data_IF_700178912015
#
_entry.id   IF_700178912015
#
_cell.length_a   1.000
_cell.length_b   1.000
_cell.length_c   1.000
_cell.angle_alpha   90.00
_cell.angle_beta   90.00
_cell.angle_gamma   90.00
#
_symmetry.space_group_name_H-M   'P 1'
#
loop_
_entity.id
_entity.type
_entity.pdbx_description
1 polymer ?
#
# COMPACT_ATOMS: atom_id res chain seq x y z
N UNK A 1 -59.69 -59.20 -7.88
CA UNK A 1 -58.22 -57.97 -8.04
C UNK A 1 -58.09 -56.51 -8.23
N UNK A 2 -57.87 -55.83 -7.35
CA UNK A 2 -57.83 -54.30 -7.29
C UNK A 2 -56.42 -53.89 -7.20
N UNK A 3 -55.81 -53.49 -7.93
CA UNK A 3 -54.55 -52.39 -8.27
C UNK A 3 -54.30 -51.57 -7.44
N UNK A 4 -53.33 -52.02 -6.31
CA UNK A 4 -52.29 -50.98 -6.01
C UNK A 4 -51.59 -50.10 -6.32
N UNK A 5 -52.17 -48.60 -6.80
CA UNK A 5 -51.09 -47.75 -7.68
C UNK A 5 -50.52 -47.19 -6.45
N UNK A 6 -49.32 -47.92 -6.42
CA UNK A 6 -47.94 -47.78 -5.61
C UNK A 6 -47.68 -45.98 -5.91
N UNK A 7 -47.98 -45.27 -5.40
CA UNK A 7 -47.56 -43.68 -6.13
C UNK A 7 -46.07 -43.53 -5.47
N UNK A 8 -44.68 -43.70 -6.12
CA UNK A 8 -43.56 -43.90 -5.73
C UNK A 8 -43.47 -42.24 -6.07
N UNK A 9 -43.50 -40.95 -4.77
CA UNK A 9 -43.13 -39.94 -4.12
C UNK A 9 -41.74 -40.11 -4.94
N UNK A 10 -41.07 -39.45 -5.89
CA UNK A 10 -39.86 -39.17 -5.93
C UNK A 10 -39.93 -37.68 -5.24
N UNK A 11 -39.25 -38.10 -4.30
CA UNK A 11 -37.94 -37.24 -3.36
C UNK A 11 -37.12 -36.60 -4.37
N UNK A 12 -37.38 -35.48 -5.17
CA UNK A 12 -36.22 -34.91 -5.84
C UNK A 12 -35.57 -34.47 -4.78
N UNK A 13 -34.14 -34.02 -4.00
CA UNK A 13 -33.25 -33.56 -3.23
C UNK A 13 -33.51 -31.93 -3.65
N UNK A 14 -34.31 -31.41 -2.72
CA UNK A 14 -34.31 -29.59 -2.87
C UNK A 14 -32.81 -29.52 -2.43
N UNK A 15 -31.84 -29.28 -3.24
CA UNK A 15 -30.24 -28.38 -2.84
C UNK A 15 -30.83 -27.36 -1.90
N UNK A 16 -30.98 -27.27 -0.53
CA UNK A 16 -31.12 -26.18 0.08
C UNK A 16 -30.38 -25.35 -0.08
N UNK A 17 -29.91 -24.37 -1.07
CA UNK A 17 -29.01 -23.34 -1.13
C UNK A 17 -28.95 -22.46 0.53
N UNK A 18 -27.51 -22.63 1.09
CA UNK A 18 -27.90 -22.11 2.20
C UNK A 18 -27.63 -20.54 1.85
N UNK A 19 -28.47 -20.04 3.05
CA UNK A 19 -29.21 -18.70 2.91
C UNK A 19 -27.40 -18.22 2.93
N UNK A 20 -27.26 -17.18 2.45
CA UNK A 20 -26.19 -16.09 2.29
C UNK A 20 -25.69 -15.40 3.21
N UNK A 21 -24.33 -15.55 4.11
CA UNK A 21 -24.57 -14.65 6.02
C UNK A 21 -24.87 -13.49 5.82
N UNK A 22 -24.11 -12.76 4.35
CA UNK A 22 -24.16 -11.28 3.89
C UNK A 22 -24.66 -11.40 2.71
N UNK A 23 -24.97 -10.31 2.14
CA UNK A 23 -25.45 -9.96 0.55
C UNK A 23 -25.67 -8.51 0.63
N UNK A 24 -24.79 -8.12 0.00
CA UNK A 24 -24.88 -6.90 -0.43
C UNK A 24 -24.32 -6.59 -1.69
N UNK A 25 -25.39 -5.52 -2.71
CA UNK A 25 -25.21 -4.66 -3.98
C UNK A 25 -24.78 -3.53 -4.01
N UNK A 26 -23.74 -3.31 -4.85
CA UNK A 26 -23.64 -1.75 -5.33
C UNK A 26 -24.21 -1.54 -6.30
N UNK A 27 -24.51 -0.30 -6.91
CA UNK A 27 -24.91 0.41 -8.27
C UNK A 27 -23.10 0.90 -8.55
N UNK A 28 -23.12 1.08 -9.62
CA UNK A 28 -22.08 2.55 -10.26
C UNK A 28 -23.42 3.01 -11.18
N UNK A 29 -22.52 4.81 -11.31
CA UNK A 29 -23.15 5.59 -12.11
C UNK A 29 -22.63 6.12 -12.79
N UNK A 30 -22.77 6.43 -14.13
CA UNK A 30 -21.67 7.53 -15.37
C UNK A 30 -22.40 8.47 -15.54
N UNK A 31 -22.35 9.79 -15.40
CA UNK A 31 -23.46 10.88 -15.92
C UNK A 31 -21.82 11.86 -16.83
N UNK A 32 -22.99 12.26 -18.01
CA UNK A 32 -22.19 12.76 -19.64
C UNK A 32 -22.85 14.17 -19.18
N UNK A 33 -21.95 15.27 -18.77
CA UNK A 33 -22.57 16.31 -19.40
C UNK A 33 -21.75 17.62 -20.42
N UNK A 34 -22.51 18.06 -21.04
CA UNK A 34 -21.81 18.61 -21.82
C UNK A 34 -20.89 20.03 -21.63
N UNK A 35 -19.73 20.44 -21.48
CA UNK A 35 -19.00 21.57 -21.11
C UNK A 35 -18.55 22.72 -22.64
N UNK A 36 -19.34 23.40 -23.13
CA UNK A 36 -18.96 24.20 -24.23
C UNK A 36 -19.06 23.12 -25.41
N UNK A 37 -17.89 22.61 -26.11
CA UNK A 37 -17.59 21.59 -27.29
C UNK A 37 -16.89 20.12 -26.37
N UNK A 38 -16.84 20.38 -25.39
CA UNK A 38 -16.21 19.24 -24.55
C UNK A 38 -17.36 18.48 -23.73
N UNK A 39 -17.30 17.17 -23.42
CA UNK A 39 -18.10 16.33 -22.74
C UNK A 39 -17.28 16.30 -21.18
N UNK A 40 -18.19 16.03 -19.83
CA UNK A 40 -17.06 16.31 -18.46
C UNK A 40 -18.22 14.67 -18.43
N UNK A 41 -17.00 13.74 -18.06
CA UNK A 41 -18.03 12.65 -17.61
C UNK A 41 -17.29 12.30 -16.04
N UNK A 42 -18.32 11.61 -15.41
CA UNK A 42 -18.26 11.52 -13.95
C UNK A 42 -18.41 9.95 -13.74
N UNK A 43 -17.89 9.42 -13.02
CA UNK A 43 -17.84 7.74 -12.83
C UNK A 43 -17.69 7.99 -11.26
N UNK A 44 -19.23 7.58 -10.68
CA UNK A 44 -19.05 6.83 -9.09
C UNK A 44 -19.21 5.20 -9.30
N UNK A 45 -18.37 4.53 -8.86
CA UNK A 45 -18.46 2.88 -8.75
C UNK A 45 -17.89 2.82 -7.09
N UNK A 46 -19.03 1.65 -6.88
CA UNK A 46 -19.02 1.04 -5.69
C UNK A 46 -18.89 -0.28 -5.82
N UNK A 47 -17.92 -1.30 -5.13
CA UNK A 47 -18.06 -2.60 -5.22
C UNK A 47 -17.56 -3.48 -4.11
N UNK A 48 -17.76 -4.40 -3.71
CA UNK A 48 -17.28 -5.25 -2.67
C UNK A 48 -16.42 -6.14 -2.96
N UNK A 49 -15.17 -6.12 -1.48
CA UNK A 49 -14.24 -7.34 -2.17
C UNK A 49 -13.97 -7.82 -0.55
N UNK A 50 -14.21 -9.74 -0.61
CA UNK A 50 -13.80 -9.91 1.09
C UNK A 50 -12.17 -10.13 0.69
N UNK A 51 -11.98 -10.02 2.51
CA UNK A 51 -9.95 -10.36 2.47
C UNK A 51 -10.10 -11.12 3.97
N UNK A 52 -8.68 -11.29 3.63
CA UNK A 52 -8.27 -12.35 4.90
C UNK A 52 -7.17 -12.43 5.34
N UNK A 53 -6.91 -11.62 6.44
CA UNK A 53 -5.65 -11.41 7.17
C UNK A 53 -5.54 -11.79 9.02
N UNK A 54 -3.89 -12.21 8.95
CA UNK A 54 -3.59 -12.68 10.25
C UNK A 54 -3.79 -11.33 10.67
N UNK A 55 -4.08 -11.36 11.99
CA UNK A 55 -4.28 -10.47 13.34
C UNK A 55 -3.25 -9.97 14.39
N UNK A 56 -2.08 -9.20 14.75
CA UNK A 56 -1.43 -9.03 15.59
C UNK A 56 -2.56 -8.94 16.78
N UNK A 57 -3.43 -7.86 16.84
CA UNK A 57 -4.35 -7.91 18.00
C UNK A 57 -5.06 -8.98 18.69
N UNK A 58 -5.58 -9.98 17.70
CA UNK A 58 -6.40 -11.23 17.86
C UNK A 58 -5.11 -12.30 17.57
N UNK A 59 -3.97 -11.83 18.21
CA UNK A 59 -2.92 -13.31 18.37
C UNK A 59 -2.86 -14.45 17.44
N UNK A 60 -2.48 -13.58 16.01
CA UNK A 60 -2.19 -13.74 15.02
C UNK A 60 -3.26 -15.25 14.57
N UNK A 61 -4.53 -14.94 14.97
CA UNK A 61 -5.55 -15.63 14.61
C UNK A 61 -6.43 -14.40 12.86
N UNK A 62 -6.84 -15.66 12.34
CA UNK A 62 -7.19 -14.96 11.00
C UNK A 62 -8.63 -13.82 11.07
N UNK A 63 -8.84 -12.94 10.50
CA UNK A 63 -9.66 -11.92 10.34
C UNK A 63 -10.32 -12.18 9.15
N UNK A 64 -11.73 -12.51 9.17
CA UNK A 64 -12.11 -12.02 7.88
C UNK A 64 -13.32 -11.11 7.53
N UNK A 65 -12.90 -9.98 6.57
CA UNK A 65 -13.28 -8.78 6.26
C UNK A 65 -14.39 -8.89 4.95
N UNK A 66 -15.13 -8.12 4.67
CA UNK A 66 -15.97 -7.24 3.95
C UNK A 66 -15.21 -5.70 3.81
N UNK A 67 -14.67 -5.42 2.66
CA UNK A 67 -14.14 -4.10 2.16
C UNK A 67 -15.44 -3.68 0.93
N UNK A 68 -15.84 -2.65 1.65
CA UNK A 68 -16.83 -1.60 0.65
C UNK A 68 -15.75 -0.64 -0.45
N UNK A 69 -15.73 -0.57 -1.27
CA UNK A 69 -14.81 0.28 -2.18
C UNK A 69 -15.32 1.30 -3.05
N UNK A 70 -15.55 2.35 -2.71
CA UNK A 70 -15.80 3.46 -3.52
C UNK A 70 -14.80 4.13 -4.17
N UNK A 71 -15.24 4.25 -5.28
CA UNK A 71 -14.18 5.01 -6.30
C UNK A 71 -14.78 6.18 -6.96
N UNK A 72 -14.60 7.50 -6.93
CA UNK A 72 -15.11 9.00 -8.04
C UNK A 72 -13.90 9.24 -8.76
N UNK A 73 -14.09 9.37 -10.31
CA UNK A 73 -13.08 9.59 -11.55
C UNK A 73 -14.10 10.75 -12.18
N UNK A 74 -13.27 11.91 -12.31
CA UNK A 74 -13.83 13.03 -13.22
C UNK A 74 -12.93 13.19 -14.30
N UNK A 75 -13.57 13.79 -15.09
CA UNK A 75 -12.68 13.53 -16.53
C UNK A 75 -12.99 14.57 -17.94
N UNK A 76 -12.46 15.36 -18.57
CA UNK A 76 -12.95 16.05 -19.32
C UNK A 76 -12.32 15.78 -20.23
N UNK A 77 -13.46 15.40 -21.54
CA UNK A 77 -12.85 14.64 -23.42
C UNK A 77 -13.21 15.41 -23.96
N UNK A 78 -12.78 15.49 -25.45
CA UNK A 78 -13.66 16.01 -26.28
C UNK A 78 -12.71 15.73 -27.74
N UNK A 79 -13.15 16.32 -28.98
CA UNK A 79 -12.23 16.68 -30.13
C UNK A 79 -11.59 17.03 -30.54
N UNK A 80 -11.14 17.87 -29.61
CA UNK A 80 -9.62 19.11 -29.98
C UNK A 80 -8.83 19.58 -28.51
N UNK A 81 -8.83 18.48 -28.09
CA UNK A 81 -8.08 18.50 -26.41
C UNK A 81 -7.98 16.52 -25.90
N UNK A 82 -6.55 17.02 -25.23
CA UNK A 82 -6.48 15.66 -24.97
C UNK A 82 -7.39 15.20 -23.06
N UNK A 83 -7.36 14.40 -23.46
CA UNK A 83 -8.37 13.80 -22.10
C UNK A 83 -7.94 14.48 -21.06
N UNK A 84 -8.66 15.28 -19.90
CA UNK A 84 -7.78 15.49 -18.57
C UNK A 84 -8.89 14.99 -17.74
N UNK A 85 -8.18 14.16 -16.74
CA UNK A 85 -8.72 13.78 -15.75
C UNK A 85 -8.24 14.27 -14.31
N UNK A 86 -8.98 14.38 -13.98
CA UNK A 86 -9.14 15.32 -12.45
C UNK A 86 -9.21 14.18 -11.38
N UNK A 87 -8.01 14.82 -10.47
CA UNK A 87 -7.66 13.98 -9.25
C UNK A 87 -8.73 12.97 -8.53
N UNK A 88 -8.64 11.62 -9.37
CA UNK A 88 -9.44 10.63 -8.72
C UNK A 88 -9.28 9.93 -6.52
N UNK A 89 -11.06 10.02 -6.34
CA UNK A 89 -10.51 9.73 -5.17
C UNK A 89 -11.06 8.28 -5.05
N UNK A 90 -10.57 7.90 -3.91
CA UNK A 90 -11.00 6.55 -3.18
C UNK A 90 -11.71 6.44 -1.96
N UNK A 91 -12.92 6.14 -1.63
CA UNK A 91 -13.02 5.85 -0.03
C UNK A 91 -13.41 4.27 0.26
N UNK A 92 -12.46 3.30 1.16
CA UNK A 92 -12.89 2.06 1.68
C UNK A 92 -12.92 1.44 2.79
N UNK A 93 -14.33 0.85 3.06
CA UNK A 93 -14.44 0.67 4.73
C UNK A 93 -14.61 -0.72 4.88
N UNK A 94 -14.09 -0.72 6.29
CA UNK A 94 -13.42 -2.49 6.38
C UNK A 94 -14.57 -2.87 6.86
N UNK A 95 -15.33 -3.84 6.88
CA UNK A 95 -16.69 -4.59 8.16
C UNK A 95 -15.61 -5.85 8.38
N UNK A 96 -15.44 -5.93 9.80
CA UNK A 96 -15.29 -7.57 10.26
C UNK A 96 -16.65 -8.73 9.77
N UNK A 97 -15.98 -10.07 8.94
CA UNK A 97 -17.33 -10.52 9.60
C UNK A 97 -17.59 -11.72 10.53
N UNK A 98 -18.44 -12.62 10.49
CA UNK A 98 -18.51 -13.43 12.13
C UNK A 98 -19.33 -14.13 11.94
N UNK A 99 -20.00 -15.33 12.44
CA UNK A 99 -21.38 -16.43 12.10
C UNK A 99 -22.30 -15.07 12.58
N UNK A 100 -22.15 -14.23 12.90
CA UNK A 100 -23.74 -13.09 12.31
C UNK A 100 -23.35 -12.63 11.43
N UNK A 101 -23.13 -12.51 10.40
CA UNK A 101 -22.92 -11.45 9.26
C UNK A 101 -21.92 -10.69 9.65
N UNK A 102 -21.71 -9.64 9.05
CA UNK A 102 -21.21 -8.17 8.63
C UNK A 102 -21.24 -7.39 9.85
N UNK A 103 -20.39 -6.91 10.94
CA UNK A 103 -20.27 -6.50 11.31
C UNK A 103 -20.31 -4.63 11.03
N UNK A 104 -20.29 -3.72 12.30
CA UNK A 104 -19.95 -2.24 12.31
C UNK A 104 -18.69 -2.38 11.08
N UNK A 105 -18.85 -0.76 11.06
CA UNK A 105 -17.46 -0.50 10.15
C UNK A 105 -16.55 -0.33 11.18
N UNK A 106 -15.34 -1.12 11.28
CA UNK A 106 -13.64 -0.86 11.65
C UNK A 106 -12.95 0.30 11.66
N UNK A 107 -13.17 0.73 10.16
CA UNK A 107 -12.28 1.98 9.73
C UNK A 107 -12.81 2.41 8.45
N UNK A 108 -12.18 3.58 8.38
CA UNK A 108 -12.85 4.60 6.40
C UNK A 108 -11.25 4.95 6.43
N UNK A 109 -10.95 4.39 5.23
CA UNK A 109 -9.71 5.51 4.64
C UNK A 109 -10.23 6.00 3.20
N UNK A 110 -10.00 7.55 3.08
CA UNK A 110 -10.30 8.38 1.68
C UNK A 110 -9.08 8.41 1.50
N UNK A 111 -8.61 8.69 0.37
CA UNK A 111 -7.99 9.40 -0.23
C UNK A 111 -7.39 9.04 -1.80
N UNK A 112 -6.36 10.40 -2.35
CA UNK A 112 -6.83 9.73 -3.94
C UNK A 112 -5.82 8.92 -4.56
N UNK A 113 -6.89 8.00 -5.29
CA UNK A 113 -6.75 7.03 -5.96
C UNK A 113 -7.31 6.79 -7.24
N UNK A 114 -6.55 6.40 -8.16
CA UNK A 114 -6.89 5.70 -9.72
C UNK A 114 -7.12 4.56 -9.39
N UNK A 115 -6.98 3.46 -8.66
CA UNK A 115 -7.10 2.08 -8.62
C UNK A 115 -6.55 1.83 -6.94
N UNK A 116 -8.07 0.68 -6.48
CA UNK A 116 -7.97 0.40 -5.61
C UNK A 116 -7.20 -0.99 -5.41
N UNK A 117 -6.38 -1.41 -4.82
CA UNK A 117 -5.70 -3.21 -4.34
C UNK A 117 -5.85 -3.64 -2.69
N UNK A 118 -6.04 -4.28 -2.69
CA UNK A 118 -6.73 -5.03 -1.27
C UNK A 118 -5.87 -6.29 -1.52
N UNK A 119 -5.02 -7.03 -0.29
CA UNK A 119 -4.40 -7.83 -0.47
C UNK A 119 -3.31 -8.61 1.10
N UNK A 120 -4.16 -9.93 1.24
CA UNK A 120 -3.69 -9.48 2.54
C UNK A 120 -3.84 -8.76 3.81
N UNK A 121 -2.67 -8.31 4.47
CA UNK A 121 -3.02 -7.05 5.30
C UNK A 121 -2.51 -6.15 4.68
N UNK A 122 -2.43 -5.52 3.48
CA UNK A 122 -2.36 -4.16 3.07
C UNK A 122 -3.47 -3.75 2.09
N UNK A 123 -4.08 -2.78 2.16
CA UNK A 123 -4.68 -2.01 0.88
C UNK A 123 -3.40 -1.11 0.33
N UNK A 124 -3.90 -1.22 -1.17
CA UNK A 124 -2.84 -0.47 -1.66
C UNK A 124 -4.04 0.55 -2.44
N UNK A 125 -3.57 1.81 -2.43
CA UNK A 125 -4.54 3.19 -2.97
C UNK A 125 -3.20 3.48 -3.81
N UNK A 126 -3.34 3.39 -5.51
CA UNK A 126 -2.27 3.55 -6.42
C UNK A 126 -3.10 4.41 -7.02
N UNK A 127 -2.59 5.89 -7.80
CA UNK A 127 -1.88 7.38 -8.09
C UNK A 127 -1.08 6.82 -8.88
N UNK A 128 -1.93 7.19 -10.41
CA UNK A 128 -1.05 6.68 -11.60
C UNK A 128 -0.48 8.11 -11.93
N UNK A 129 0.97 8.06 -12.44
CA UNK A 129 1.53 9.18 -12.99
C UNK A 129 1.52 9.43 -14.45
N UNK A 130 1.54 10.77 -15.00
CA UNK A 130 1.35 10.94 -16.45
C UNK A 130 2.77 10.81 -16.93
N UNK A 131 2.90 10.18 -18.29
CA UNK A 131 3.88 10.13 -19.30
C UNK A 131 4.76 9.45 -18.88
N UNK A 132 6.10 10.73 -18.38
CA UNK A 132 7.14 9.78 -17.26
C UNK A 132 7.19 10.08 -16.13
N UNK A 133 6.21 10.33 -15.05
CA UNK A 133 5.70 9.94 -13.91
C UNK A 133 5.80 8.34 -13.53
N UNK A 134 6.43 7.73 -12.44
CA UNK A 134 5.65 7.14 -11.89
C UNK A 134 5.06 7.10 -10.96
N UNK A 135 3.96 5.67 -10.70
CA UNK A 135 2.83 5.79 -9.73
C UNK A 135 3.27 5.98 -8.56
N UNK A 136 2.64 6.75 -7.93
CA UNK A 136 2.25 6.38 -6.41
C UNK A 136 1.57 5.41 -5.76
N UNK A 137 1.81 4.78 -4.77
CA UNK A 137 1.25 3.54 -3.91
C UNK A 137 1.42 3.68 -2.80
N UNK A 138 0.50 4.17 -2.22
CA UNK A 138 0.03 4.93 -0.45
C UNK A 138 -0.75 3.24 -0.07
N UNK A 139 0.37 2.89 1.30
CA UNK A 139 0.05 1.47 1.55
C UNK A 139 -0.91 1.89 2.65
N UNK A 140 -1.63 0.97 3.35
CA UNK A 140 -2.22 0.86 4.42
C UNK A 140 -2.45 0.00 4.68
N UNK A 141 -2.55 -0.23 6.43
CA UNK A 141 -3.12 -1.78 6.97
C UNK A 141 -4.12 -2.24 7.05
N UNK A 142 -4.40 -3.43 6.79
CA UNK A 142 -6.17 -3.43 7.16
C UNK A 142 -6.33 -4.41 8.25
N UNK A 143 -5.79 -4.27 9.12
CA UNK A 143 -5.96 -4.43 10.55
C UNK A 143 -5.95 -2.82 10.96
N UNK A 144 -5.67 -2.03 11.09
CA UNK A 144 -5.35 -0.95 12.00
C UNK A 144 -6.33 0.40 11.03
N UNK A 145 -6.28 0.15 9.83
CA UNK A 145 -6.49 0.85 9.03
C UNK A 145 -5.38 2.55 8.79
N UNK A 146 -4.54 1.90 9.01
CA UNK A 146 -3.52 3.45 9.35
C UNK A 146 -2.73 3.71 8.53
N UNK A 147 -2.38 4.94 7.34
CA UNK A 147 -1.44 4.81 6.49
C UNK A 147 -0.12 4.49 6.79
N UNK A 148 0.77 3.82 6.40
CA UNK A 148 2.26 2.86 6.55
C UNK A 148 3.30 3.77 6.01
N UNK A 149 2.85 4.43 4.32
CA UNK A 149 4.16 4.56 3.78
C UNK A 149 3.44 4.69 1.96
N UNK A 150 4.14 5.40 1.31
CA UNK A 150 4.16 5.71 0.25
C UNK A 150 5.35 4.77 -0.48
N UNK A 151 4.98 4.33 -2.02
CA UNK A 151 6.43 3.73 -2.44
C UNK A 151 5.88 3.72 -3.81
N UNK A 152 7.39 3.75 -4.41
CA UNK A 152 7.62 4.23 -6.19
C UNK A 152 8.15 2.77 -6.50
N UNK A 153 8.06 2.11 -5.63
CA UNK A 153 8.83 0.14 -6.47
C UNK A 153 8.08 0.16 -7.59
N UNK A 154 8.23 -0.62 -8.49
CA UNK A 154 7.14 -0.76 -9.85
C UNK A 154 6.97 -2.32 -10.04
N UNK A 155 7.70 -3.18 -8.71
CA UNK A 155 7.35 -4.69 -8.98
C UNK A 155 6.39 -5.05 -8.62
N UNK A 156 5.45 -5.76 -9.28
CA UNK A 156 4.43 -6.57 -8.43
C UNK A 156 4.69 -7.14 -7.08
N UNK A 157 5.47 -7.88 -7.13
CA UNK A 157 5.82 -8.66 -5.66
C UNK A 157 7.05 -8.23 -5.14
N UNK A 158 7.41 -7.21 -4.59
CA UNK A 158 9.22 -6.83 -4.02
C UNK A 158 8.65 -4.98 -3.55
N UNK A 159 7.55 -4.67 -3.21
CA UNK A 159 7.01 -3.31 -3.06
C UNK A 159 7.74 -2.43 -2.12
N UNK A 160 8.46 -3.28 -0.98
CA UNK A 160 9.09 -2.84 0.22
C UNK A 160 10.14 -4.41 0.11
N UNK A 161 11.00 -3.89 0.94
CA UNK A 161 11.92 -5.11 2.02
C UNK A 161 11.65 -5.03 3.22
N UNK A 162 11.87 -6.24 3.87
CA UNK A 162 11.46 -6.59 4.83
C UNK A 162 12.06 -7.55 5.92
N UNK A 163 12.10 -7.21 7.49
CA UNK A 163 12.87 -8.04 8.45
C UNK A 163 11.80 -8.95 9.12
N UNK A 164 12.03 -10.09 9.66
CA UNK A 164 11.07 -10.32 10.35
C UNK A 164 11.76 -11.26 11.36
N UNK A 165 11.00 -11.92 12.34
CA UNK A 165 11.77 -12.62 13.82
C UNK A 165 10.42 -13.87 14.31
N UNK A 166 11.28 -14.99 14.98
CA UNK A 166 10.21 -15.67 15.45
C UNK A 166 9.24 -15.02 16.28
N UNK A 167 8.15 -15.40 15.91
CA UNK A 167 6.54 -14.86 16.97
C UNK A 167 5.70 -14.20 16.24
N UNK A 168 5.73 -14.21 15.14
CA UNK A 168 4.75 -13.91 13.72
C UNK A 168 4.69 -12.84 13.41
N UNK A 169 3.32 -12.04 12.93
CA UNK A 169 3.95 -10.95 12.11
C UNK A 169 3.56 -9.88 12.92
N UNK A 170 3.79 -9.67 14.12
CA UNK A 170 3.63 -8.83 15.18
C UNK A 170 5.49 -8.14 14.94
N UNK A 171 6.35 -9.15 14.62
CA UNK A 171 7.81 -9.10 14.64
C UNK A 171 8.20 -8.84 13.11
N UNK A 172 7.16 -8.68 12.01
CA UNK A 172 7.62 -7.93 10.70
C UNK A 172 7.84 -6.56 10.59
N UNK A 173 8.66 -6.28 9.89
CA UNK A 173 9.35 -4.94 9.76
C UNK A 173 9.45 -4.52 8.30
N UNK A 174 8.99 -3.19 7.86
CA UNK A 174 8.64 -3.40 6.60
C UNK A 174 9.32 -1.95 6.08
N UNK A 175 10.04 -1.96 4.96
CA UNK A 175 11.27 -0.57 4.61
C UNK A 175 10.66 -0.62 2.98
N UNK A 176 10.06 0.68 2.66
CA UNK A 176 9.51 0.98 1.69
C UNK A 176 10.64 2.55 1.36
N UNK A 177 10.48 3.15 0.24
CA UNK A 177 10.91 4.28 -0.45
C UNK A 177 9.74 4.88 -1.44
N UNK A 178 10.06 6.22 -1.76
CA UNK A 178 9.32 6.57 -2.26
C UNK A 178 10.14 7.84 -3.29
N UNK A 179 10.56 7.53 -4.49
CA UNK A 179 11.89 8.62 -5.06
C UNK A 179 10.58 9.85 -5.46
N UNK A 180 11.07 11.16 -5.56
CA UNK A 180 10.54 12.30 -6.52
C UNK A 180 10.24 12.55 -7.78
N UNK A 181 9.82 11.22 -7.84
CA UNK A 181 9.28 11.45 -9.59
C UNK A 181 7.57 11.15 -9.91
N UNK A 182 6.90 11.69 -9.52
CA UNK A 182 5.51 11.38 -9.14
C UNK A 182 4.71 12.93 -9.10
N UNK A 183 2.90 12.60 -9.40
CA UNK A 183 2.75 13.77 -9.15
C UNK A 183 2.08 13.58 -7.82
N UNK A 184 2.40 13.09 -6.57
CA UNK A 184 2.22 13.13 -5.81
C UNK A 184 2.78 13.76 -5.28
N UNK A 185 4.64 14.11 -5.21
CA UNK A 185 5.57 14.81 -4.80
C UNK A 185 5.61 16.35 -3.61
N UNK A 186 4.73 16.74 -4.45
CA UNK A 186 4.43 18.14 -4.03
C UNK A 186 3.67 18.05 -2.47
N UNK A 187 2.82 17.10 -2.47
CA UNK A 187 2.01 16.65 -1.42
C UNK A 187 3.18 16.21 -0.35
N UNK A 188 3.78 15.71 -0.73
CA UNK A 188 4.63 14.50 0.21
C UNK A 188 6.32 15.13 0.25
N UNK A 189 6.62 15.54 -0.56
CA UNK A 189 7.55 16.08 -0.01
C UNK A 189 7.41 17.76 0.61
N UNK A 190 6.34 18.63 0.56
CA UNK A 190 5.86 20.06 0.45
C UNK A 190 7.32 20.91 -0.13
N UNK A 191 7.61 21.76 0.70
CA UNK A 191 8.36 23.45 0.49
C UNK A 191 9.90 22.51 0.46
N UNK A 192 10.09 21.15 0.63
CA UNK A 192 11.43 21.10 0.20
C UNK A 192 11.74 20.35 -1.10
N UNK A 193 12.49 21.70 -1.49
CA UNK A 193 13.24 21.23 -3.01
C UNK A 193 14.33 20.29 -3.07
N UNK A 194 14.61 20.17 -2.34
CA UNK A 194 16.12 19.37 -2.22
C UNK A 194 15.70 17.52 -1.95
N UNK A 195 14.40 17.49 -1.75
CA UNK A 195 13.93 16.09 -1.28
C UNK A 195 13.85 15.29 -2.71
N UNK A 196 14.55 14.24 -2.05
CA UNK A 196 14.65 13.23 -3.36
C UNK A 196 14.15 12.01 -3.03
N UNK A 197 13.90 11.35 -1.75
CA UNK A 197 13.19 9.85 -1.02
C UNK A 197 13.13 10.26 -0.08
N UNK A 198 11.30 10.08 0.52
CA UNK A 198 10.97 9.21 1.42
C UNK A 198 11.42 7.59 1.45
N UNK A 199 11.98 7.64 2.65
CA UNK A 199 12.36 6.11 3.34
C UNK A 199 11.37 5.89 4.39
N UNK A 200 10.42 5.01 4.86
CA UNK A 200 9.67 4.81 5.58
C UNK A 200 10.00 3.29 6.05
N UNK A 201 9.97 3.29 7.65
CA UNK A 201 9.75 2.27 8.51
C UNK A 201 8.73 1.90 8.95
N UNK A 202 8.21 0.88 8.80
CA UNK A 202 6.40 0.19 9.65
C UNK A 202 6.25 -0.91 10.35
N UNK A 203 5.96 -0.99 11.16
CA UNK A 203 4.93 -2.83 10.90
C UNK A 203 3.98 -2.73 10.42
N UNK A 204 3.26 -3.71 10.05
CA UNK A 204 2.25 -4.29 9.26
C UNK A 204 1.11 -3.75 9.67
N UNK A 205 0.76 -2.66 11.13
CA UNK A 205 -0.16 -2.51 11.78
C UNK A 205 0.14 -0.79 12.28
N UNK A 206 1.36 -0.18 11.70
CA UNK A 206 1.39 1.53 12.00
C UNK A 206 3.16 1.87 11.48
N UNK A 207 3.19 2.86 11.03
CA UNK A 207 4.28 3.59 11.00
C UNK A 207 5.08 3.79 11.72
N UNK A 208 6.57 3.50 11.74
CA UNK A 208 7.78 3.71 12.78
C UNK A 208 8.61 4.64 12.81
N UNK A 209 8.69 5.04 11.66
CA UNK A 209 9.87 6.09 11.16
C UNK A 209 9.82 6.52 9.72
N UNK A 210 9.96 7.35 9.25
CA UNK A 210 9.74 8.23 8.31
C UNK A 210 11.16 9.02 7.71
N UNK A 211 11.63 9.38 7.21
CA UNK A 211 13.10 9.64 6.91
C UNK A 211 13.16 10.30 5.25
N UNK A 212 13.14 11.59 5.39
CA UNK A 212 13.61 12.64 4.25
C UNK A 212 15.01 12.36 3.71
N UNK A 213 15.39 11.57 2.56
CA UNK A 213 16.95 11.65 1.57
C UNK A 213 16.86 13.37 1.20
N UNK A 214 17.55 14.02 1.79
CA UNK A 214 18.32 15.78 0.90
C UNK A 214 18.85 15.36 -0.17
N UNK A 215 18.98 15.68 -1.08
CA UNK A 215 20.42 15.76 -2.22
C UNK A 215 21.09 16.89 -2.22
N UNK A 216 21.80 16.57 -2.65
CA UNK A 216 22.87 18.10 -3.17
C UNK A 216 21.79 19.40 -4.26
N UNK A 217 22.06 20.12 -4.17
CA UNK A 217 21.57 21.05 -5.21
C UNK A 217 22.02 20.81 -6.18
N UNK A 218 22.97 20.81 -6.73
CA UNK A 218 23.58 20.16 -7.78
C UNK A 218 22.64 18.70 -8.42
N UNK A 219 22.57 17.67 -7.79
CA UNK A 219 22.24 16.65 -8.35
C UNK A 219 20.37 17.09 -8.49
N UNK A 220 19.64 17.84 -8.07
CA UNK A 220 18.20 18.61 -8.43
C UNK A 220 18.46 19.10 -8.97
N UNK A 221 19.18 20.15 -9.59
CA UNK A 221 19.61 21.68 -10.55
C UNK A 221 19.34 20.83 -11.49
N UNK A 222 19.76 19.44 -12.44
CA UNK A 222 19.76 19.14 -14.12
C UNK A 222 19.07 19.29 -14.60
N UNK A 223 19.22 19.73 -15.73
CA UNK A 223 18.23 19.37 -16.93
C UNK A 223 17.33 18.73 -17.26
N UNK A 224 18.01 17.29 -16.69
CA UNK A 224 17.47 15.89 -16.93
C UNK A 224 16.37 15.63 -15.89
N UNK A 225 15.18 14.78 -16.17
CA UNK A 225 14.96 14.49 -14.90
C UNK A 225 15.86 13.10 -14.36
N UNK A 226 15.50 13.27 -13.04
CA UNK A 226 16.25 12.34 -12.35
C UNK A 226 16.18 10.64 -12.72
N UNK A 227 17.22 10.45 -13.56
CA UNK A 227 17.25 8.85 -13.72
C UNK A 227 17.70 8.13 -12.67
N UNK A 228 16.98 8.30 -11.40
CA UNK A 228 17.28 7.29 -10.36
C UNK A 228 16.54 6.25 -10.32
N UNK A 229 17.31 5.17 -10.64
CA UNK A 229 16.52 3.55 -10.27
C UNK A 229 16.15 3.19 -9.03
N UNK A 230 15.93 3.87 -8.07
CA UNK A 230 16.16 3.65 -6.48
C UNK A 230 15.63 1.98 -6.37
N UNK A 231 16.99 1.40 -5.84
CA UNK A 231 16.65 0.09 -4.49
C UNK A 231 17.21 0.31 -3.35
N UNK A 232 15.93 -0.80 -3.18
CA UNK A 232 15.94 -0.82 -1.45
C UNK A 232 16.41 -2.30 -0.64
N UNK A 233 17.60 -1.94 0.05
CA UNK A 233 18.27 -3.83 0.26
C UNK A 233 18.61 -3.73 1.65
N UNK A 234 18.46 -5.03 2.26
CA UNK A 234 18.78 -5.27 3.65
C UNK A 234 20.20 -5.69 3.65
N UNK A 235 21.19 -5.55 4.51
CA UNK A 235 22.86 -5.68 4.46
C UNK A 235 22.75 -6.26 5.71
N UNK A 236 23.50 -7.46 5.44
CA UNK A 236 24.47 -7.51 6.96
C UNK A 236 25.47 -8.64 6.82
N UNK A 237 25.95 -9.17 8.05
CA UNK A 237 26.97 -10.10 8.00
C UNK A 237 27.04 -10.93 7.11
N UNK A 238 25.76 -11.85 6.79
CA UNK A 238 25.83 -12.89 6.19
C UNK A 238 25.17 -12.35 4.59
N UNK A 239 24.00 -11.40 4.64
CA UNK A 239 23.93 -10.68 3.18
C UNK A 239 24.58 -9.47 3.13
N UNK A 240 26.05 -9.52 2.87
CA UNK A 240 26.65 -8.61 2.49
C UNK A 240 26.58 -7.66 1.26
N UNK A 241 25.68 -8.41 0.23
CA UNK A 241 25.47 -7.66 -0.81
C UNK A 241 24.22 -7.19 -1.29
N UNK A 242 23.03 -7.10 0.14
CA UNK A 242 22.10 -7.19 -0.15
C UNK A 242 20.87 -8.36 -0.23
N UNK A 243 19.63 -8.27 0.67
CA UNK A 243 18.96 -8.89 0.11
C UNK A 243 17.15 -8.56 0.71
N UNK A 244 16.49 -8.52 -0.20
CA UNK A 244 14.94 -8.29 -0.21
C UNK A 244 14.60 -8.50 1.22
N UNK A 245 14.60 -9.41 1.85
CA UNK A 245 14.33 -10.06 3.43
C UNK A 245 15.55 -10.82 3.68
N UNK A 246 15.21 -10.59 5.35
CA UNK A 246 15.75 -10.60 6.22
C UNK A 246 15.20 -11.81 7.84
N UNK A 247 15.22 -13.05 8.06
CA UNK A 247 14.48 -13.65 8.91
C UNK A 247 15.21 -13.70 10.36
N UNK A 248 15.36 -13.60 11.43
CA UNK A 248 15.96 -13.61 12.36
C UNK A 248 15.66 -15.27 13.43
N UNK A 249 16.36 -15.95 12.99
CA UNK A 249 15.55 -17.09 13.76
C UNK A 249 15.79 -17.47 15.31
N UNK A 250 15.04 -15.78 16.25
CA UNK A 250 15.30 -15.88 17.70
C UNK A 250 14.23 -15.17 18.08
N UNK A 251 13.86 -15.79 19.17
CA UNK A 251 12.78 -14.73 19.92
C UNK A 251 13.43 -13.97 21.26
N UNK A 252 12.93 -12.56 21.06
CA UNK A 252 13.49 -11.39 22.19
C UNK A 252 12.50 -10.21 21.82
N UNK A 253 12.84 -8.72 22.41
CA UNK A 253 12.21 -7.77 21.75
C UNK A 253 12.75 -6.98 20.58
N UNK A 254 11.51 -6.35 19.97
CA UNK A 254 12.11 -5.77 18.64
C UNK A 254 13.95 -5.37 19.08
N UNK A 255 13.70 -4.19 20.16
CA UNK A 255 14.98 -3.46 19.99
C UNK A 255 16.19 -4.76 20.33
N UNK A 256 16.08 -5.91 20.47
CA UNK A 256 17.40 -7.08 20.47
C UNK A 256 17.26 -7.73 18.82
N UNK A 257 16.04 -7.93 18.47
CA UNK A 257 15.68 -8.59 17.04
C UNK A 257 16.26 -7.56 15.93
N UNK A 258 15.48 -6.32 16.09
CA UNK A 258 15.93 -5.47 15.04
C UNK A 258 17.24 -4.60 15.12
N UNK A 259 18.41 -5.21 15.32
CA UNK A 259 19.37 -4.91 15.58
C UNK A 259 20.86 -5.33 14.18
N UNK A 260 21.36 -4.88 13.45
CA UNK A 260 22.29 -5.42 12.89
C UNK A 260 21.96 -5.80 11.50
N UNK A 261 21.36 -5.09 11.45
CA UNK A 261 21.01 -4.58 9.55
C UNK A 261 21.52 -3.53 9.19
N UNK A 262 21.69 -3.02 8.05
CA UNK A 262 21.97 -1.85 7.12
C UNK A 262 20.83 -1.76 5.79
N UNK A 263 19.96 -0.87 6.34
CA UNK A 263 19.22 -0.27 5.29
C UNK A 263 20.04 0.35 4.16
N UNK A 264 20.22 -0.01 2.88
CA UNK A 264 20.43 -0.14 1.70
C UNK A 264 19.75 0.65 1.06
N UNK A 265 20.17 1.74 0.50
CA UNK A 265 19.02 2.98 -0.92
C UNK A 265 20.01 3.39 -1.70
N UNK A 266 19.90 2.77 -2.82
CA UNK A 266 20.88 2.27 -4.14
C UNK A 266 19.99 3.66 -5.25
N UNK A 267 20.47 5.08 -5.38
CA UNK A 267 19.93 5.64 -6.29
C UNK A 267 20.33 5.25 -8.13
N UNK A 268 21.55 5.56 -8.15
CA UNK A 268 22.41 4.85 -9.25
C UNK A 268 23.39 4.63 -8.87
N UNK A 269 24.73 4.18 -10.02
CA UNK A 269 26.18 2.94 -9.53
C UNK A 269 26.96 4.13 -8.58
N UNK A 270 26.76 5.16 -8.62
CA UNK A 270 27.69 6.42 -7.54
C UNK A 270 26.82 7.02 -6.53
N UNK A 271 26.07 6.72 -5.88
CA UNK A 271 24.81 7.14 -5.18
C UNK A 271 24.53 5.76 -4.34
N UNK A 272 24.87 5.84 -2.88
CA UNK A 272 24.46 4.87 -1.91
C UNK A 272 24.55 5.92 -1.25
N UNK A 273 23.40 5.07 0.08
CA UNK A 273 22.84 5.79 1.11
C UNK A 273 23.04 4.50 1.99
N UNK A 274 23.24 4.55 3.35
CA UNK A 274 23.82 2.69 4.23
C UNK A 274 22.96 3.83 5.58
N UNK A 275 21.87 3.02 6.16
CA UNK A 275 20.93 3.38 7.26
C UNK A 275 21.00 2.39 8.50
N UNK A 276 22.15 2.19 9.49
CA UNK A 276 22.17 1.19 9.98
C UNK A 276 20.47 1.14 11.10
N UNK A 277 20.11 0.01 11.41
CA UNK A 277 19.31 -0.66 12.07
C UNK A 277 19.42 -0.44 13.66
N UNK A 278 19.20 0.19 14.36
CA UNK A 278 19.45 -0.19 15.84
C UNK A 278 18.74 0.23 16.90
N UNK A 279 18.35 -0.80 17.66
CA UNK A 279 17.78 -0.76 18.87
C UNK A 279 15.76 -0.29 17.82
N UNK A 280 15.45 -1.49 16.94
CA UNK A 280 14.23 -1.42 16.18
C UNK A 280 13.96 0.41 15.50
N UNK A 281 15.25 0.67 15.33
CA UNK A 281 15.02 2.38 14.74
C UNK A 281 16.23 2.44 13.55
N UNK A 282 16.09 3.26 12.61
CA UNK A 282 17.19 3.59 11.48
C UNK A 282 17.94 4.76 12.35
N UNK A 283 19.20 4.54 12.41
CA UNK A 283 20.24 5.60 12.87
C UNK A 283 20.61 6.32 11.99
N UNK A 284 19.92 7.83 11.82
CA UNK A 284 20.76 9.22 11.19
C UNK A 284 21.64 9.47 11.57
N UNK A 285 22.24 8.89 12.37
CA UNK A 285 24.04 10.08 13.23
C UNK A 285 24.56 8.77 12.45
N UNK A 286 24.37 7.72 12.66
CA UNK A 286 25.56 6.53 11.71
C UNK A 286 25.20 6.32 10.15
N UNK A 287 24.30 6.98 9.37
CA UNK A 287 24.33 7.03 8.28
C UNK A 287 25.65 7.37 7.50
N UNK A 288 25.40 6.20 6.34
CA UNK A 288 26.76 6.79 5.42
C UNK A 288 25.76 7.56 4.25
N UNK A 289 26.52 8.81 3.78
CA UNK A 289 25.50 9.29 2.56
C UNK A 289 26.64 9.93 1.95
N UNK A 290 26.41 9.94 0.71
CA UNK A 290 27.31 10.84 -0.10
C UNK A 290 27.43 12.22 0.06
N UNK A 291 28.58 12.66 -0.24
CA UNK A 291 28.68 14.11 -0.10
C UNK A 291 27.75 15.24 -0.25
N UNK A 292 27.52 16.16 0.75
CA UNK A 292 26.61 16.87 0.62
C UNK A 292 24.99 16.60 0.52
N UNK A 293 24.71 15.05 1.10
CA UNK A 293 22.87 14.63 1.50
C UNK A 293 23.06 14.75 2.78
N UNK A 294 21.77 14.91 3.16
CA UNK A 294 21.57 14.87 4.30
C UNK A 294 20.11 13.75 4.85
N UNK A 295 19.54 13.02 5.60
CA UNK A 295 18.63 12.66 6.21
C UNK A 295 17.80 13.89 7.23
N UNK A 296 16.55 13.49 7.27
CA UNK A 296 15.72 14.68 8.01
C UNK A 296 14.90 13.38 8.56
N UNK A 297 14.21 13.46 9.32
CA UNK A 297 13.22 12.61 10.36
C UNK A 297 11.75 13.50 10.09
N UNK A 298 10.64 12.85 9.29
CA UNK A 298 9.40 13.06 9.17
C UNK A 298 8.48 13.42 9.83
N UNK A 299 7.67 13.74 10.68
CA UNK A 299 6.89 13.68 11.42
C UNK A 299 5.39 12.62 10.60
N UNK A 300 5.42 11.82 11.13
CA UNK A 300 3.99 10.50 10.78
C UNK A 300 2.82 10.67 10.95
#
# INVERSE_FOLDING_TARGET
MRFLLLAAALLAPSFAFAEPLVQESAPSTISVAKEGENFRVVTDSRRYQTNLLPSVAAKNALIYQLLEIEQHVSAVEGPMIEQVIDAATAKVTAYPLSDSGKGEAAFTIEAKADAVDALGSFLTLTRYGCCVEMPTRAIYSLESGKYLFNTTADNTYRRWVSMGAQGGFEFERLFAHHARITAADDELFGDNKNGAVIISYATETAPLQRLMLVASQDDMDHDAPLEWMARLELVNATFPKGTDRIFVEKKGKPAELFTDAILRLTLDEGTIVEIPLVEDRLDIKAAKLPKDYSLIEMKL
#
